data_IF_314933783417
#
_entry.id   IF_314933783417
#
_cell.length_a   1.000
_cell.length_b   1.000
_cell.length_c   1.000
_cell.angle_alpha   90.00
_cell.angle_beta   90.00
_cell.angle_gamma   90.00
#
_symmetry.space_group_name_H-M   'P 1'
#
loop_
_entity.id
_entity.type
_entity.pdbx_description
1 polymer ?
#
# COMPACT_ATOMS: atom_id res chain seq x y z
N UNK A 1 -2.37 -32.08 -12.19
CA UNK A 1 -2.02 -30.91 -11.64
C UNK A 1 -2.20 -30.81 -9.98
N UNK A 2 -1.43 -31.20 -9.33
CA UNK A 2 -1.20 -31.12 -7.98
C UNK A 2 -1.89 -30.08 -7.20
N UNK A 3 -2.69 -30.75 -6.42
CA UNK A 3 -3.30 -29.42 -5.68
C UNK A 3 -2.20 -28.47 -4.83
N UNK A 4 -2.02 -27.22 -5.02
CA UNK A 4 -1.36 -26.69 -3.85
C UNK A 4 -2.05 -26.87 -2.63
N UNK A 5 -1.25 -27.30 -1.76
CA UNK A 5 -1.55 -27.51 -0.24
C UNK A 5 -1.18 -25.54 0.20
N UNK A 6 -2.42 -24.53 0.19
CA UNK A 6 -2.08 -23.75 0.83
C UNK A 6 -1.91 -23.40 2.76
N UNK A 7 -1.92 -24.06 3.08
CA UNK A 7 -2.37 -24.66 4.62
C UNK A 7 -4.05 -23.72 4.93
N UNK A 8 -3.76 -23.38 6.31
CA UNK A 8 -4.81 -22.77 6.88
C UNK A 8 -5.63 -21.18 6.30
N UNK A 9 -6.17 -21.43 4.92
CA UNK A 9 -6.29 -20.19 3.75
C UNK A 9 -6.96 -19.03 4.81
N UNK A 10 -7.45 -19.18 6.03
CA UNK A 10 -7.85 -18.21 7.08
C UNK A 10 -7.20 -17.24 7.86
N UNK A 11 -5.38 -17.29 7.54
CA UNK A 11 -4.68 -17.06 8.17
C UNK A 11 -4.40 -16.12 6.83
N UNK A 12 -4.99 -15.87 6.05
CA UNK A 12 -4.47 -15.02 4.48
C UNK A 12 -6.16 -13.91 4.32
N UNK A 13 -6.83 -13.95 5.15
CA UNK A 13 -8.08 -13.12 4.72
C UNK A 13 -7.36 -11.29 4.36
N UNK A 14 -6.50 -11.29 5.24
CA UNK A 14 -5.76 -10.05 4.75
C UNK A 14 -5.63 -9.83 3.36
N UNK A 15 -5.01 -10.89 2.65
CA UNK A 15 -4.38 -10.76 1.50
C UNK A 15 -4.97 -9.91 0.64
N UNK A 16 -6.69 -10.21 0.65
CA UNK A 16 -7.71 -9.12 0.03
C UNK A 16 -7.33 -8.03 -0.20
N UNK A 17 -6.19 -7.57 0.57
CA UNK A 17 -6.42 -5.89 0.84
C UNK A 17 -5.28 -5.82 -0.30
N UNK A 18 -4.78 -6.65 -0.72
CA UNK A 18 -3.22 -6.07 -1.49
C UNK A 18 -3.50 -4.97 -2.59
N UNK A 19 -4.64 -5.36 -2.88
CA UNK A 19 -4.78 -4.35 -3.82
C UNK A 19 -5.09 -3.04 -3.70
N UNK A 20 -5.39 -2.62 -2.02
CA UNK A 20 -5.45 -1.50 -1.89
C UNK A 20 -3.97 -0.65 -1.75
N UNK A 21 -3.83 0.06 -1.59
CA UNK A 21 -2.52 0.91 -1.13
C UNK A 21 -2.38 0.98 -0.05
N UNK A 22 -1.54 0.20 0.58
CA UNK A 22 -1.67 0.04 2.61
C UNK A 22 -1.66 -1.30 2.75
N UNK A 23 -2.45 -2.14 2.00
CA UNK A 23 -2.85 -3.45 2.00
C UNK A 23 -1.82 -4.22 2.14
N UNK A 24 -0.51 -4.45 1.14
CA UNK A 24 0.35 -5.16 1.76
C UNK A 24 1.43 -4.76 2.62
N UNK A 25 1.78 -3.17 2.84
CA UNK A 25 2.39 -3.53 4.20
C UNK A 25 1.39 -3.81 5.38
N UNK A 26 -0.37 -3.22 5.76
CA UNK A 26 -0.61 -4.12 6.91
C UNK A 26 -0.81 -5.51 6.44
N UNK A 27 -0.65 -6.48 5.77
CA UNK A 27 -0.53 -7.43 5.81
C UNK A 27 1.01 -7.67 6.62
N UNK A 28 2.73 -7.79 6.20
CA UNK A 28 3.58 -7.58 6.37
C UNK A 28 3.97 -7.18 7.87
N UNK A 29 2.82 -6.28 8.03
CA UNK A 29 2.56 -6.30 9.96
C UNK A 29 1.91 -6.97 10.47
N UNK A 30 0.66 -7.26 10.33
CA UNK A 30 0.20 -8.20 10.88
C UNK A 30 0.89 -9.54 11.02
N UNK A 31 2.01 -9.89 10.73
CA UNK A 31 2.95 -11.63 10.84
C UNK A 31 4.13 -10.66 11.21
N UNK A 32 4.38 -9.83 11.71
CA UNK A 32 5.61 -9.03 12.21
C UNK A 32 5.50 -8.76 14.07
N UNK A 33 5.94 -9.61 14.49
CA UNK A 33 6.09 -9.36 15.80
C UNK A 33 6.19 -8.67 16.56
N UNK A 34 7.03 -7.13 15.99
CA UNK A 34 7.06 -5.71 16.30
C UNK A 34 6.74 -4.94 15.33
N UNK A 35 5.30 -5.06 14.97
CA UNK A 35 4.38 -4.38 14.16
C UNK A 35 4.94 -2.66 14.29
N UNK A 36 4.71 -2.57 15.94
CA UNK A 36 4.50 -1.12 16.01
C UNK A 36 5.79 -0.43 16.42
N UNK A 37 6.68 -1.59 16.03
CA UNK A 37 8.32 -0.88 16.11
C UNK A 37 9.05 -0.23 14.51
N UNK A 38 7.48 -0.51 13.59
CA UNK A 38 8.55 -0.87 12.05
C UNK A 38 7.44 0.28 11.20
N UNK A 39 8.68 1.59 11.23
CA UNK A 39 7.87 2.63 10.16
C UNK A 39 7.72 2.29 8.67
N UNK A 40 6.43 2.92 8.37
CA UNK A 40 6.50 2.75 6.88
C UNK A 40 5.94 3.64 6.47
N UNK A 41 6.63 3.98 4.75
CA UNK A 41 6.64 5.09 3.90
C UNK A 41 6.16 4.50 2.68
N UNK A 42 4.61 5.24 2.44
CA UNK A 42 3.32 4.66 1.47
C UNK A 42 4.44 5.44 -0.04
N UNK A 43 4.67 4.69 -1.16
CA UNK A 43 4.32 5.99 -2.16
C UNK A 43 3.13 5.77 -3.05
N UNK A 44 1.71 6.19 -3.00
CA UNK A 44 0.73 6.28 -3.64
C UNK A 44 0.66 6.62 -4.91
N UNK A 45 1.16 5.98 -5.81
CA UNK A 45 1.08 6.57 -7.30
C UNK A 45 2.20 6.97 -7.50
N UNK A 46 3.02 6.75 -8.67
CA UNK A 46 3.84 7.21 -9.26
C UNK A 46 4.00 8.29 -10.08
N UNK A 47 4.39 10.16 -9.51
CA UNK A 47 4.39 10.98 -10.70
C UNK A 47 6.03 11.01 -10.61
N UNK A 48 6.29 12.49 -11.38
CA UNK A 48 7.57 12.96 -11.84
C UNK A 48 8.45 13.25 -10.39
N UNK A 49 7.61 13.64 -9.21
CA UNK A 49 8.23 14.21 -8.23
C UNK A 49 8.45 12.67 -7.01
N UNK A 50 7.98 11.93 -7.16
CA UNK A 50 8.20 10.39 -6.18
C UNK A 50 9.40 9.69 -7.33
N UNK A 51 9.33 9.73 -8.29
CA UNK A 51 10.14 8.99 -8.76
C UNK A 51 11.72 10.15 -8.96
N UNK A 52 11.83 11.11 -8.95
CA UNK A 52 13.00 11.77 -8.72
C UNK A 52 13.12 11.34 -6.80
N UNK A 53 12.60 11.43 -5.96
CA UNK A 53 12.48 11.05 -4.92
C UNK A 53 13.00 9.65 -4.51
N UNK A 54 13.08 8.77 -4.86
CA UNK A 54 13.33 7.31 -5.17
C UNK A 54 14.27 7.28 -6.30
N UNK A 55 15.00 8.29 -6.48
CA UNK A 55 16.38 8.53 -7.40
C UNK A 55 17.79 8.80 -6.45
N UNK A 56 17.31 9.74 -5.59
CA UNK A 56 18.08 9.99 -4.08
C UNK A 56 18.34 8.98 -3.02
N UNK A 57 17.55 7.87 -3.12
CA UNK A 57 17.70 6.95 -2.17
C UNK A 57 19.44 6.23 -2.19
N UNK A 58 19.88 6.20 -3.02
CA UNK A 58 20.92 5.82 -3.63
C UNK A 58 22.04 6.47 -2.37
N UNK A 59 22.06 7.55 -2.41
CA UNK A 59 22.43 8.72 -1.79
C UNK A 59 22.11 9.16 0.13
N UNK A 60 20.83 9.42 -0.16
CA UNK A 60 20.04 9.16 1.26
C UNK A 60 18.94 8.23 1.17
N UNK A 61 18.77 7.52 2.13
CA UNK A 61 17.99 6.78 2.25
C UNK A 61 17.20 6.77 3.13
N UNK A 62 15.98 6.90 2.50
CA UNK A 62 14.46 7.00 3.32
C UNK A 62 14.52 6.68 4.56
N UNK A 63 13.98 8.13 5.66
CA UNK A 63 13.99 7.50 6.99
C UNK A 63 12.32 6.68 7.45
N UNK A 64 12.43 5.67 6.83
CA UNK A 64 11.42 4.35 6.24
C UNK A 64 12.03 3.07 6.60
N UNK A 65 11.49 2.14 7.48
CA UNK A 65 11.96 0.63 7.61
C UNK A 65 10.91 -0.21 6.49
N UNK A 66 9.76 0.01 6.07
CA UNK A 66 9.02 -0.48 5.42
C UNK A 66 8.99 0.49 4.08
N UNK A 67 9.05 0.14 3.17
CA UNK A 67 8.60 0.90 1.70
C UNK A 67 7.41 0.02 1.16
N UNK A 68 6.73 1.02 0.92
CA UNK A 68 5.24 0.36 -0.04
C UNK A 68 4.98 0.96 -1.00
N UNK A 69 5.07 1.06 -2.75
CA UNK A 69 5.00 1.65 -3.57
C UNK A 69 4.11 0.92 -4.62
N UNK A 70 3.09 1.40 -4.46
CA UNK A 70 1.96 1.64 -5.49
C UNK A 70 2.07 2.37 -6.57
N UNK A 71 2.04 1.99 -7.96
CA UNK A 71 2.21 2.39 -9.23
C UNK A 71 1.05 3.51 -9.34
N UNK A 72 0.12 2.91 -9.05
CA UNK A 72 -1.70 3.30 -9.43
C UNK A 72 -1.89 4.33 -8.23
N UNK A 73 -2.89 5.27 -8.23
CA UNK A 73 -2.89 5.84 -7.20
C UNK A 73 -4.46 5.08 -6.25
N UNK A 74 -4.52 4.49 -5.02
CA UNK A 74 -5.27 3.99 -4.12
C UNK A 74 -4.79 2.15 -4.20
N UNK A 75 -3.91 2.12 -5.22
CA UNK A 75 -3.57 0.67 -5.51
C UNK A 75 -4.06 0.08 -6.80
N UNK A 76 -3.72 -1.51 -6.88
CA UNK A 76 -3.80 -1.68 -8.35
C UNK A 76 -5.30 -1.95 -8.66
N UNK A 77 -6.42 -1.66 -7.36
CA UNK A 77 -7.67 -1.67 -7.53
C UNK A 77 -8.52 -0.89 -8.54
N UNK A 78 -7.86 0.22 -8.51
CA UNK A 78 -7.86 1.73 -9.24
C UNK A 78 -6.61 1.93 -10.80
N UNK A 79 -6.04 0.57 -10.94
CA UNK A 79 -5.35 0.41 -12.05
C UNK A 79 -5.73 0.78 -13.27
N UNK A 80 -5.15 0.67 -14.47
CA UNK A 80 -5.80 1.03 -15.93
C UNK A 80 -6.19 0.01 -16.63
N UNK A 81 -6.50 -1.48 -15.81
CA UNK A 81 -7.34 -2.73 -16.28
C UNK A 81 -8.44 -3.06 -15.69
N UNK A 82 -9.17 -1.83 -14.78
CA UNK A 82 -10.19 -1.85 -14.29
C UNK A 82 -11.48 -1.61 -14.65
N UNK A 83 -12.30 -1.72 -15.15
CA UNK A 83 -13.69 -2.04 -15.35
C UNK A 83 -14.47 -1.18 -15.29
N UNK A 84 -14.37 -0.69 -14.32
CA UNK A 84 -15.40 0.55 -13.47
C UNK A 84 -14.34 1.95 -13.34
N UNK A 85 -14.35 3.43 -13.51
CA UNK A 85 -13.93 4.41 -13.60
C UNK A 85 -13.01 4.17 -11.76
N UNK A 86 -11.93 4.64 -11.82
CA UNK A 86 -11.53 4.91 -9.91
C UNK A 86 -12.38 4.92 -9.02
N UNK A 87 -12.62 6.69 -9.77
CA UNK A 87 -13.55 7.55 -8.83
C UNK A 87 -15.41 6.76 -8.16
N UNK A 88 -15.90 5.87 -9.25
CA UNK A 88 -16.59 5.45 -8.89
C UNK A 88 -16.84 3.91 -7.77
N UNK A 89 -15.21 3.58 -8.49
CA UNK A 89 -15.19 2.07 -7.22
C UNK A 89 -14.66 2.89 -6.14
N UNK A 90 -14.04 4.15 -6.14
CA UNK A 90 -13.62 4.57 -4.63
C UNK A 90 -15.14 5.09 -4.18
N UNK A 91 -16.31 5.47 -4.47
CA UNK A 91 -17.29 5.94 -3.91
C UNK A 91 -18.27 4.73 -3.16
N UNK A 92 -17.69 3.35 -4.34
CA UNK A 92 -18.65 1.97 -4.38
C UNK A 92 -17.84 1.48 -2.79
N UNK A 93 -16.89 2.16 -2.47
CA UNK A 93 -16.30 1.24 -1.51
C UNK A 93 -16.16 1.24 -0.09
N UNK A 94 -17.10 2.61 -0.20
CA UNK A 94 -17.25 3.97 0.82
C UNK A 94 -16.14 5.43 0.83
N UNK A 95 -15.75 5.11 -0.30
CA UNK A 95 -15.00 7.18 -0.55
C UNK A 95 -13.98 6.97 0.30
N UNK A 96 -13.57 8.02 0.79
CA UNK A 96 -12.46 8.84 1.96
C UNK A 96 -13.06 8.09 3.41
N UNK A 97 -14.05 7.49 3.70
CA UNK A 97 -14.44 7.28 4.83
C UNK A 97 -14.20 5.17 4.78
N UNK A 98 -13.62 4.43 3.56
CA UNK A 98 -13.11 3.41 3.84
C UNK A 98 -11.83 3.31 4.81
N UNK A 99 -12.07 2.11 5.76
CA UNK A 99 -10.93 2.40 6.65
C UNK A 99 -9.08 1.95 4.93
N UNK A 100 -8.37 2.72 5.59
CA UNK A 100 -7.31 2.12 5.72
C UNK A 100 -6.88 1.15 6.19
N UNK A 101 -5.77 0.35 5.41
CA UNK A 101 -5.84 -1.04 6.05
C UNK A 101 -4.33 -0.90 6.90
N UNK A 102 -3.26 0.55 7.03
CA UNK A 102 -2.68 0.81 7.78
C UNK A 102 -3.26 1.90 9.12
N UNK A 103 -3.02 1.72 10.11
CA UNK A 103 -3.01 3.29 11.31
C UNK A 103 -1.98 4.52 11.27
N UNK A 104 -0.70 3.67 10.67
CA UNK A 104 0.55 4.19 11.05
C UNK A 104 1.82 4.49 9.77
N UNK A 105 1.04 4.96 8.48
CA UNK A 105 1.40 5.65 7.57
C UNK A 105 1.94 6.76 7.66
N UNK A 106 3.61 7.20 7.65
CA UNK A 106 3.63 8.69 7.72
C UNK A 106 3.61 9.04 6.10
N UNK A 107 2.73 10.20 6.50
CA UNK A 107 2.79 10.92 5.02
C UNK A 107 3.95 11.14 4.18
N UNK A 108 4.21 11.32 2.97
CA UNK A 108 5.45 11.92 2.65
C UNK A 108 5.03 13.55 2.64
N UNK A 109 5.98 13.97 4.29
CA UNK A 109 5.80 15.22 4.53
C UNK A 109 6.71 15.98 3.40
N UNK A 110 6.42 16.56 2.27
CA UNK A 110 7.18 18.03 1.69
C UNK A 110 5.98 18.15 1.49
N UNK A 111 4.27 18.64 1.67
CA UNK A 111 3.53 19.32 1.39
C UNK A 111 3.74 20.75 2.42
N UNK A 112 4.33 20.95 2.91
CA UNK A 112 4.10 22.71 4.00
C UNK A 112 3.80 23.52 2.66
N UNK A 113 2.72 24.17 2.92
CA UNK A 113 2.07 25.39 2.70
C UNK A 113 3.42 26.36 2.06
#
# INVERSE_FOLDING_TARGET
MEKADLGKTESFEDCREFALSGGVASCVLSRYAKADEVSVLPINGIDKKMFRTMKIWDKRQPEADLIEVMCCEGGCINGPGVVVKPSVALKLRGGNKAAAPVKAMRSIVGARE
#
